data_IF_199216204480
#
_entry.id   IF_199216204480
#
_cell.length_a   1.000
_cell.length_b   1.000
_cell.length_c   1.000
_cell.angle_alpha   90.00
_cell.angle_beta   90.00
_cell.angle_gamma   90.00
#
_symmetry.space_group_name_H-M   'P 1'
#
loop_
_entity.id
_entity.type
_entity.pdbx_description
1 polymer ?
#
# COMPACT_ATOMS: atom_id res chain seq x y z
N UNK A 1 -30.67 9.00 2.01
CA UNK A 1 -29.45 7.65 2.46
C UNK A 1 -30.96 6.75 3.05
N UNK A 2 -31.58 6.02 2.01
CA UNK A 2 -32.15 4.55 2.30
C UNK A 2 -31.83 3.52 1.40
N UNK A 3 -30.31 3.25 1.29
CA UNK A 3 -30.08 1.71 1.35
C UNK A 3 -29.64 1.09 2.04
N UNK A 4 -29.43 1.50 3.59
CA UNK A 4 -28.61 0.21 4.76
C UNK A 4 -29.94 -0.17 5.31
N UNK A 5 -30.85 0.47 5.67
CA UNK A 5 -31.63 -0.80 6.15
C UNK A 5 -32.54 -1.62 6.06
N UNK A 6 -32.26 -2.51 4.73
CA UNK A 6 -32.37 -3.80 4.48
C UNK A 6 -31.09 -4.85 4.62
N UNK A 7 -30.25 -4.74 4.91
CA UNK A 7 -28.79 -5.23 4.93
C UNK A 7 -29.19 -6.04 6.42
N UNK A 8 -29.46 -4.84 7.27
CA UNK A 8 -28.93 -5.41 8.73
C UNK A 8 -30.51 -6.10 9.44
N UNK A 9 -31.27 -6.49 8.97
CA UNK A 9 -32.86 -7.34 9.26
C UNK A 9 -32.45 -8.91 9.17
N UNK A 10 -31.36 -9.58 8.11
CA UNK A 10 -31.58 -11.16 7.71
C UNK A 10 -30.70 -11.60 8.98
N UNK A 11 -30.22 -11.26 10.21
CA UNK A 11 -29.18 -11.63 10.93
C UNK A 11 -29.58 -11.28 12.47
N UNK A 12 -31.10 -11.67 12.31
CA UNK A 12 -31.87 -12.39 14.32
C UNK A 12 -32.47 -13.34 13.27
N UNK A 13 -32.20 -14.52 13.03
CA UNK A 13 -32.31 -15.87 13.10
C UNK A 13 -31.69 -16.08 14.31
N UNK A 14 -32.72 -16.25 15.49
CA UNK A 14 -32.21 -16.83 16.43
C UNK A 14 -31.91 -18.01 16.63
N UNK A 15 -30.80 -18.00 16.75
CA UNK A 15 -29.89 -19.66 16.79
C UNK A 15 -30.32 -20.41 17.56
N UNK A 16 -31.40 -21.41 17.62
CA UNK A 16 -31.85 -22.39 18.45
C UNK A 16 -30.81 -22.78 19.42
N UNK A 17 -30.90 -22.89 20.58
CA UNK A 17 -30.28 -23.05 22.28
C UNK A 17 -29.32 -24.38 21.26
N UNK A 18 -27.72 -24.46 21.10
CA UNK A 18 -26.96 -25.88 20.53
C UNK A 18 -26.47 -26.88 21.17
N UNK A 19 -28.21 -27.74 21.41
CA UNK A 19 -28.13 -28.75 22.16
C UNK A 19 -28.46 -29.90 21.07
N UNK A 20 -29.01 -29.66 19.95
CA UNK A 20 -29.20 -30.56 19.69
C UNK A 20 -29.00 -30.35 17.61
N UNK A 21 -27.68 -29.85 17.03
CA UNK A 21 -27.59 -29.51 16.22
C UNK A 21 -27.07 -31.26 15.60
N UNK A 22 -27.67 -31.81 14.35
CA UNK A 22 -27.07 -33.11 13.92
C UNK A 22 -25.95 -33.33 13.56
N UNK A 23 -25.24 -34.18 13.46
CA UNK A 23 -23.85 -34.42 12.93
C UNK A 23 -23.34 -33.90 12.02
N UNK A 24 -24.22 -34.10 11.15
CA UNK A 24 -24.63 -33.82 9.71
C UNK A 24 -24.17 -32.69 9.45
N UNK A 25 -24.49 -31.31 10.34
CA UNK A 25 -24.66 -29.93 10.08
C UNK A 25 -23.21 -29.80 10.39
N UNK A 26 -22.40 -30.28 11.30
CA UNK A 26 -21.49 -29.98 12.14
C UNK A 26 -20.40 -30.46 11.42
N UNK A 27 -20.51 -31.84 10.53
CA UNK A 27 -19.50 -32.09 9.24
C UNK A 27 -19.29 -31.07 8.32
N UNK A 28 -20.54 -30.58 7.74
CA UNK A 28 -20.70 -29.46 6.74
C UNK A 28 -20.30 -27.92 7.47
N UNK A 29 -20.41 -27.59 8.55
CA UNK A 29 -19.64 -26.47 8.44
C UNK A 29 -18.15 -26.59 8.92
N UNK A 30 -17.58 -27.80 9.32
CA UNK A 30 -16.24 -28.30 9.55
C UNK A 30 -15.54 -28.22 8.20
N UNK A 31 -16.82 -29.07 7.03
CA UNK A 31 -15.58 -28.33 5.86
C UNK A 31 -15.85 -26.80 5.05
N UNK A 32 -16.58 -26.44 5.54
CA UNK A 32 -17.19 -24.82 4.92
C UNK A 32 -16.10 -24.04 5.53
N UNK A 33 -15.95 -24.27 7.20
CA UNK A 33 -14.74 -24.05 8.22
C UNK A 33 -13.10 -23.95 7.48
N UNK A 34 -12.95 -25.26 7.29
CA UNK A 34 -11.72 -25.75 6.51
C UNK A 34 -11.45 -25.12 4.54
N UNK A 35 -12.83 -24.91 4.41
CA UNK A 35 -12.43 -24.51 2.84
C UNK A 35 -12.54 -22.71 3.13
N UNK A 36 -12.84 -22.07 4.21
CA UNK A 36 -12.88 -21.01 4.07
C UNK A 36 -11.34 -20.27 4.44
N UNK A 37 -11.06 -21.09 5.65
CA UNK A 37 -9.45 -21.04 6.12
C UNK A 37 -8.59 -21.01 5.03
N UNK A 38 -8.76 -22.47 3.73
CA UNK A 38 -7.77 -22.31 2.79
C UNK A 38 -7.69 -21.34 2.16
N UNK A 39 -9.01 -20.79 1.78
CA UNK A 39 -9.72 -19.47 0.93
C UNK A 39 -8.45 -18.13 1.42
N UNK A 40 -8.60 -17.75 2.56
CA UNK A 40 -8.02 -16.87 3.29
C UNK A 40 -6.58 -17.19 3.06
N UNK A 41 -5.89 -18.16 3.64
CA UNK A 41 -4.21 -18.42 3.44
C UNK A 41 -3.52 -18.17 2.28
N UNK A 42 -4.30 -18.83 1.27
CA UNK A 42 -3.96 -18.40 -0.56
C UNK A 42 -4.09 -16.92 -0.94
N UNK A 43 -5.57 -16.47 -0.64
CA UNK A 43 -5.55 -15.13 -0.86
C UNK A 43 -4.66 -14.29 -0.14
N UNK A 44 -4.27 -14.02 0.89
CA UNK A 44 -4.03 -13.53 2.04
C UNK A 44 -1.88 -13.87 1.61
N UNK A 45 -1.64 -14.61 1.45
CA UNK A 45 -0.31 -15.00 0.27
C UNK A 45 0.10 -14.02 -0.41
N UNK A 46 -0.84 -14.08 -1.88
CA UNK A 46 -1.11 -13.49 -3.07
C UNK A 46 -0.99 -11.91 -2.90
N UNK A 47 -2.06 -11.92 -1.50
CA UNK A 47 -1.39 -9.84 -1.29
C UNK A 47 -0.64 -9.64 -0.91
N UNK A 48 -0.30 -10.35 -0.01
CA UNK A 48 1.07 -9.91 0.69
C UNK A 48 2.62 -10.06 -0.74
N UNK A 49 2.49 -11.10 -1.63
CA UNK A 49 3.64 -10.98 -2.72
C UNK A 49 3.11 -9.58 -3.53
N UNK A 50 2.11 -9.36 -3.98
CA UNK A 50 1.45 -8.46 -4.88
C UNK A 50 2.11 -6.90 -4.23
N UNK A 51 2.15 -6.97 -2.68
CA UNK A 51 2.65 -6.08 -1.62
C UNK A 51 3.97 -5.23 -1.95
N UNK A 52 4.62 -6.95 -1.75
CA UNK A 52 6.00 -6.85 -2.18
C UNK A 52 6.79 -6.35 -3.18
N UNK A 53 6.01 -6.75 -4.29
CA UNK A 53 5.91 -6.48 -5.69
C UNK A 53 6.28 -5.00 -5.80
N UNK A 54 4.89 -4.16 -5.62
CA UNK A 54 5.15 -3.18 -5.80
C UNK A 54 6.33 -2.08 -4.68
N UNK A 55 6.45 -2.64 -3.59
CA UNK A 55 7.53 -2.17 -2.34
C UNK A 55 8.88 -1.86 -3.43
N UNK A 56 9.27 -2.67 -4.41
CA UNK A 56 10.31 -3.13 -4.68
C UNK A 56 10.36 -2.18 -5.90
N UNK A 57 8.81 -2.01 -6.63
CA UNK A 57 9.26 -1.51 -8.09
C UNK A 57 9.02 0.21 -7.39
N UNK A 58 8.35 0.21 -5.89
CA UNK A 58 9.05 2.09 -5.71
C UNK A 58 10.43 2.28 -5.25
N UNK A 59 10.80 1.15 -4.61
CA UNK A 59 12.24 1.13 -4.50
C UNK A 59 13.10 1.64 -5.47
N UNK A 60 13.03 0.76 -6.80
CA UNK A 60 13.64 0.90 -7.91
C UNK A 60 13.17 2.18 -8.87
N UNK A 61 11.89 3.12 -8.56
CA UNK A 61 11.32 4.20 -9.11
C UNK A 61 11.70 5.25 -8.21
N UNK A 62 12.37 5.20 -7.20
CA UNK A 62 12.86 6.05 -6.34
C UNK A 62 14.48 6.02 -6.80
N UNK A 63 14.58 5.00 -6.84
CA UNK A 63 16.51 5.13 -7.38
C UNK A 63 16.76 5.37 -8.66
N UNK A 64 15.75 4.94 -9.69
CA UNK A 64 16.17 5.96 -11.41
C UNK A 64 15.74 6.99 -11.34
N UNK A 65 14.77 7.71 -10.13
CA UNK A 65 14.50 9.16 -10.25
C UNK A 65 15.38 9.81 -9.77
N UNK A 66 16.25 9.53 -8.55
CA UNK A 66 17.17 9.99 -7.95
C UNK A 66 18.76 9.73 -9.25
N UNK A 67 18.92 8.77 -9.85
CA UNK A 67 19.87 9.03 -11.27
C UNK A 67 19.79 9.93 -11.96
N UNK A 68 18.29 9.95 -12.53
CA UNK A 68 18.06 10.67 -13.98
C UNK A 68 17.89 11.88 -13.53
N UNK A 69 17.32 12.55 -12.15
CA UNK A 69 17.58 13.84 -11.89
C UNK A 69 19.07 14.12 -11.20
N UNK A 70 20.27 14.06 -11.92
CA UNK A 70 21.64 14.47 -11.37
C UNK A 70 21.86 13.99 -9.83
N UNK A 71 20.88 12.81 -9.48
CA UNK A 71 21.04 12.96 -8.02
C UNK A 71 20.28 13.65 -7.18
N UNK A 72 19.35 15.13 -7.21
CA UNK A 72 18.71 15.79 -6.59
C UNK A 72 16.96 15.08 -6.61
N UNK A 73 16.27 14.98 -5.84
CA UNK A 73 14.91 14.90 -5.77
C UNK A 73 14.08 16.02 -5.95
N UNK A 74 13.30 15.40 -6.41
CA UNK A 74 11.68 16.69 -7.11
C UNK A 74 10.81 16.46 -6.11
N UNK A 75 11.11 15.35 -5.07
CA UNK A 75 9.76 16.00 -3.79
C UNK A 75 10.45 17.01 -2.97
N UNK A 76 9.23 18.10 -2.75
CA UNK A 76 9.21 19.34 -2.06
C UNK A 76 10.52 20.14 -3.25
N UNK A 77 10.30 20.28 -4.12
CA UNK A 77 11.04 21.07 -5.02
C UNK A 77 9.99 21.80 -5.47
N UNK A 78 10.56 23.46 -5.81
CA UNK A 78 9.86 24.15 -6.13
C UNK A 78 10.54 24.87 -8.10
N UNK A 79 9.72 24.71 -9.10
CA UNK A 79 10.36 25.15 -9.89
C UNK A 79 9.82 26.52 -10.74
N UNK A 80 10.85 26.80 -10.83
CA UNK A 80 11.14 28.42 -11.44
C UNK A 80 10.75 28.35 -12.72
N UNK A 81 9.75 28.24 -13.17
CA UNK A 81 9.60 27.83 -15.19
C UNK A 81 10.85 28.88 -15.85
N UNK A 82 10.81 30.57 -15.59
CA UNK A 82 11.17 31.62 -16.30
C UNK A 82 12.81 30.96 -16.29
N UNK A 83 13.20 30.80 -15.25
CA UNK A 83 15.07 30.48 -15.19
C UNK A 83 14.92 29.00 -15.11
N UNK A 84 14.58 28.08 -15.29
CA UNK A 84 14.45 26.48 -15.50
C UNK A 84 15.67 26.12 -14.29
N UNK A 85 14.85 26.61 -13.24
CA UNK A 85 15.95 26.18 -12.00
C UNK A 85 15.09 25.48 -11.13
N UNK A 86 15.81 24.66 -10.73
CA UNK A 86 14.96 24.16 -9.01
C UNK A 86 15.38 24.48 -7.92
N UNK A 87 14.43 24.67 -7.25
CA UNK A 87 15.11 24.88 -5.73
C UNK A 87 14.12 23.61 -4.90
N UNK A 88 14.77 23.70 -3.71
CA UNK A 88 14.69 22.99 -2.96
C UNK A 88 14.65 21.02 -3.22
N UNK A 89 13.76 20.33 -2.83
CA UNK A 89 14.16 19.04 -3.91
C UNK A 89 15.42 18.38 -2.85
N UNK A 90 15.10 18.14 -1.52
CA UNK A 90 16.72 17.35 -1.46
C UNK A 90 16.94 16.21 -1.39
N UNK A 91 18.22 15.75 -1.54
CA UNK A 91 18.59 14.14 -1.67
C UNK A 91 17.60 13.31 -0.15
N UNK A 92 17.61 14.08 0.66
CA UNK A 92 17.58 13.38 2.05
C UNK A 92 15.63 12.82 1.81
N UNK A 93 14.92 13.62 0.70
CA UNK A 93 13.48 12.86 0.50
C UNK A 93 13.53 11.98 0.41
N UNK A 94 14.51 11.75 -0.50
CA UNK A 94 14.45 10.21 -1.30
C UNK A 94 15.15 9.13 -1.20
N UNK A 95 15.86 9.67 -0.34
CA UNK A 95 16.74 8.71 1.01
C UNK A 95 15.40 7.92 1.98
N UNK A 96 15.02 9.43 2.64
CA UNK A 96 13.31 8.90 3.40
C UNK A 96 12.37 8.38 3.09
N UNK A 97 12.31 8.69 1.99
CA UNK A 97 11.18 7.52 1.26
C UNK A 97 11.56 6.28 0.86
N UNK A 98 13.18 5.81 0.59
CA UNK A 98 13.57 4.83 0.04
C UNK A 98 13.64 3.84 1.33
N UNK A 99 14.52 4.46 2.23
CA UNK A 99 14.63 4.01 3.57
C UNK A 99 12.98 3.16 4.22
N UNK A 100 12.26 4.21 4.34
CA UNK A 100 10.68 3.43 4.58
C UNK A 100 9.97 2.51 3.32
N UNK A 101 10.04 1.98 2.20
CA UNK A 101 10.70 1.17 1.49
C UNK A 101 10.99 0.26 1.63
N UNK A 102 12.37 0.20 2.22
CA UNK A 102 13.20 -0.82 2.59
C UNK A 102 12.40 -1.53 4.01
N UNK A 103 12.32 -0.73 4.56
CA UNK A 103 11.22 -0.77 6.15
C UNK A 103 10.18 -1.72 5.76
N UNK A 104 9.40 -1.37 4.49
CA UNK A 104 8.44 -2.07 4.45
C UNK A 104 8.45 -3.59 3.47
N UNK A 105 9.57 -3.32 2.65
CA UNK A 105 9.96 -5.05 2.06
C UNK A 105 10.49 -5.80 3.31
N UNK A 106 11.49 -5.40 3.64
CA UNK A 106 12.23 -6.53 4.97
C UNK A 106 10.40 -7.32 5.59
N UNK A 107 9.65 -6.04 6.21
CA UNK A 107 8.72 -6.21 6.85
C UNK A 107 7.72 -7.20 6.00
N UNK A 108 7.65 -6.77 4.64
CA UNK A 108 6.82 -8.11 3.89
C UNK A 108 7.68 -9.45 3.35
N UNK A 109 8.58 -9.31 3.23
CA UNK A 109 9.60 -10.84 3.22
C UNK A 109 9.88 -11.43 4.44
N UNK A 110 9.86 -10.65 6.19
CA UNK A 110 9.51 -11.53 7.08
C UNK A 110 8.28 -12.09 6.79
N UNK A 111 7.34 -11.01 7.26
CA UNK A 111 5.97 -11.80 6.81
C UNK A 111 5.39 -12.93 6.18
N UNK A 112 6.36 -13.36 5.03
CA UNK A 112 5.96 -14.09 4.03
C UNK A 112 6.84 -15.23 4.59
N UNK A 113 8.15 -15.16 5.23
CA UNK A 113 8.80 -16.20 5.66
C UNK A 113 8.29 -16.71 7.24
N UNK A 114 7.96 -15.84 8.35
CA UNK A 114 7.25 -15.89 9.48
C UNK A 114 5.96 -16.87 9.24
N UNK A 115 5.31 -16.63 8.32
CA UNK A 115 3.96 -17.74 7.64
C UNK A 115 4.17 -18.79 8.01
N UNK A 116 5.38 -19.27 7.71
CA UNK A 116 5.66 -20.67 7.66
C UNK A 116 6.03 -21.58 9.08
N UNK A 117 6.70 -20.51 10.36
CA UNK A 117 7.39 -20.82 11.83
C UNK A 117 6.62 -20.38 12.69
N UNK A 118 6.09 -19.04 12.50
CA UNK A 118 5.70 -18.81 14.08
C UNK A 118 4.87 -17.16 13.91
N UNK A 119 4.13 -17.49 14.40
CA UNK A 119 2.62 -16.53 14.98
C UNK A 119 3.19 -15.39 15.54
N UNK A 120 3.94 -15.41 16.81
CA UNK A 120 4.19 -14.35 17.32
C UNK A 120 4.06 -13.10 17.27
N UNK A 121 5.42 -12.63 16.52
CA UNK A 121 6.12 -11.52 16.00
C UNK A 121 5.50 -10.87 14.70
N UNK A 122 4.76 -11.51 14.26
CA UNK A 122 3.82 -11.40 12.94
C UNK A 122 3.21 -10.12 12.60
N UNK A 123 2.48 -9.97 13.90
CA UNK A 123 1.85 -8.70 14.76
C UNK A 123 2.09 -7.27 14.46
N UNK A 124 3.45 -7.71 14.97
CA UNK A 124 4.28 -6.20 15.31
C UNK A 124 4.99 -6.12 14.04
N UNK A 125 5.55 -6.84 13.32
CA UNK A 125 6.07 -6.39 11.90
C UNK A 125 5.25 -6.08 11.08
N UNK A 126 4.34 -6.77 10.92
CA UNK A 126 2.67 -6.15 9.84
C UNK A 126 2.63 -4.60 10.01
N UNK A 127 2.26 -4.19 11.20
CA UNK A 127 2.76 -3.42 11.70
C UNK A 127 3.35 -2.27 11.65
N UNK A 128 4.61 -2.35 12.10
CA UNK A 128 5.56 -1.44 11.23
C UNK A 128 5.67 -1.57 10.07
N UNK A 129 5.35 -2.44 8.48
CA UNK A 129 5.42 -2.50 7.56
C UNK A 129 4.24 -1.20 6.72
N UNK A 130 3.40 -1.48 7.89
CA UNK A 130 2.06 -0.49 7.62
C UNK A 130 2.40 0.80 7.77
N UNK A 131 3.19 0.76 8.88
CA UNK A 131 2.90 2.51 9.41
C UNK A 131 4.57 3.12 8.41
N UNK A 132 5.52 2.24 8.26
CA UNK A 132 6.09 2.53 7.06
C UNK A 132 5.78 2.71 5.74
N UNK A 133 4.87 1.84 5.23
CA UNK A 133 4.17 1.99 3.84
C UNK A 133 3.36 3.37 3.97
N UNK A 134 2.58 3.72 4.93
CA UNK A 134 1.70 4.80 5.02
C UNK A 134 2.73 5.95 5.14
N UNK A 135 3.81 6.09 6.08
CA UNK A 135 4.83 7.49 6.23
C UNK A 135 4.74 7.53 4.31
N UNK A 136 5.92 6.60 4.22
CA UNK A 136 6.37 6.80 2.53
C UNK A 136 5.13 7.05 1.82
N UNK A 137 3.63 6.48 1.13
CA UNK A 137 2.71 7.19 0.59
C UNK A 137 2.58 8.47 0.85
N UNK A 138 2.91 9.00 2.54
CA UNK A 138 2.25 10.41 2.54
C UNK A 138 3.10 11.14 2.08
N UNK A 139 4.42 10.99 2.83
CA UNK A 139 5.56 11.97 2.26
C UNK A 139 5.99 12.28 0.46
N UNK A 140 5.37 11.21 0.12
CA UNK A 140 5.53 11.00 -1.81
C UNK A 140 4.64 11.76 -2.06
N UNK A 141 3.16 11.29 -1.26
CA UNK A 141 1.84 12.06 -2.28
C UNK A 141 1.89 13.65 -1.88
N UNK A 142 2.54 14.09 -0.54
CA UNK A 142 2.94 15.63 -0.27
C UNK A 142 3.76 16.37 -1.13
N UNK A 143 5.03 15.64 -1.38
CA UNK A 143 6.28 15.70 -1.94
C UNK A 143 5.83 15.79 -3.29
N UNK A 144 4.96 15.35 -4.15
CA UNK A 144 4.54 15.17 -5.30
C UNK A 144 3.91 16.27 -5.78
N UNK A 145 3.08 16.46 -4.50
CA UNK A 145 1.54 17.60 -4.69
C UNK A 145 2.63 18.97 -4.73
N UNK A 146 3.28 19.28 -3.70
CA UNK A 146 4.41 20.25 -3.61
C UNK A 146 4.65 20.72 -5.02
N UNK A 147 5.43 19.20 -5.69
CA UNK A 147 6.01 19.60 -7.09
C UNK A 147 5.40 20.24 -8.03
N UNK A 148 4.41 19.39 -8.24
CA UNK A 148 3.53 19.73 -9.33
C UNK A 148 2.69 21.27 -8.80
N UNK A 149 2.52 21.80 -7.65
CA UNK A 149 1.65 22.77 -7.34
C UNK A 149 3.11 23.74 -8.00
N UNK A 150 4.29 23.95 -7.85
CA UNK A 150 4.87 24.73 -8.12
C UNK A 150 5.05 25.34 -9.53
N UNK A 151 4.28 24.26 -10.69
CA UNK A 151 4.21 24.94 -11.88
C UNK A 151 2.96 26.14 -11.91
N UNK A 152 3.49 27.37 -12.08
CA UNK A 152 2.15 28.35 -12.37
C UNK A 152 1.37 28.83 -13.76
N UNK A 153 2.40 28.02 -15.11
CA UNK A 153 2.01 28.02 -16.11
C UNK A 153 1.44 26.63 -16.89
N UNK A 154 2.47 25.67 -16.47
CA UNK A 154 1.61 24.31 -17.32
C UNK A 154 1.43 23.43 -15.83
N UNK A 155 0.43 23.15 -14.95
CA UNK A 155 -0.11 22.48 -13.94
C UNK A 155 0.10 20.93 -14.25
N UNK A 156 0.52 20.27 -13.35
CA UNK A 156 0.77 18.70 -13.86
C UNK A 156 -0.46 18.44 -14.45
N UNK A 157 -1.77 18.84 -13.87
CA UNK A 157 -2.87 17.82 -13.61
C UNK A 157 -3.72 18.60 -15.15
N UNK A 158 -3.47 19.46 -15.59
CA UNK A 158 -4.21 20.22 -17.03
C UNK A 158 -2.90 19.57 -18.73
N UNK A 159 -1.83 19.14 -18.21
CA UNK A 159 -1.19 18.74 -18.98
C UNK A 159 0.06 17.68 -19.08
N UNK A 160 -0.69 16.39 -19.18
CA UNK A 160 0.13 15.33 -19.55
C UNK A 160 0.47 15.27 -20.15
N UNK A 161 0.67 16.03 -21.53
CA UNK A 161 1.91 15.91 -22.39
C UNK A 161 2.63 16.99 -22.44
N UNK A 162 2.74 17.66 -21.45
CA UNK A 162 3.72 18.84 -21.38
C UNK A 162 5.52 17.74 -21.68
N UNK A 163 5.85 18.83 -22.42
CA UNK A 163 7.27 18.71 -22.33
C UNK A 163 8.20 18.59 -21.18
N UNK A 164 8.49 17.77 -20.59
CA UNK A 164 8.78 17.97 -18.77
C UNK A 164 10.42 18.54 -19.51
N UNK A 165 10.66 17.97 -20.61
CA UNK A 165 12.47 18.30 -20.74
C UNK A 165 12.75 19.69 -20.81
N UNK A 166 11.68 21.03 -21.42
CA UNK A 166 11.94 22.12 -21.10
C UNK A 166 11.75 22.78 -19.68
N UNK A 167 11.29 22.02 -18.42
CA UNK A 167 10.85 22.47 -17.03
C UNK A 167 11.77 21.82 -16.18
N UNK A 168 12.87 21.16 -16.62
CA UNK A 168 14.35 20.30 -15.35
C UNK A 168 15.00 21.16 -15.50
N UNK A 169 15.90 21.26 -14.40
CA UNK A 169 17.41 22.04 -14.17
C UNK A 169 18.24 21.63 -15.43
N UNK A 170 18.97 22.70 -15.70
CA UNK A 170 19.69 22.42 -16.93
C UNK A 170 21.16 21.41 -16.87
N UNK A 171 21.15 20.44 -17.33
CA UNK A 171 22.04 19.39 -17.42
C UNK A 171 21.20 18.08 -16.45
N UNK A 172 19.62 17.63 -15.89
CA UNK A 172 19.42 16.64 -15.56
C UNK A 172 18.19 15.86 -16.95
N UNK A 173 18.02 14.79 -16.92
CA UNK A 173 17.01 14.03 -17.75
C UNK A 173 15.78 13.78 -16.65
N UNK A 174 15.55 14.60 -15.87
CA UNK A 174 14.42 14.13 -14.80
C UNK A 174 12.79 14.28 -15.91
N UNK A 175 12.86 14.16 -17.39
CA UNK A 175 11.81 14.06 -17.79
C UNK A 175 10.50 13.43 -17.41
N UNK A 176 11.14 12.55 -17.06
CA UNK A 176 10.41 11.14 -17.02
C UNK A 176 9.47 11.43 -15.52
N UNK A 177 10.05 12.39 -14.58
CA UNK A 177 9.58 12.33 -13.19
C UNK A 177 8.22 12.46 -12.74
N UNK A 178 7.68 13.18 -13.73
CA UNK A 178 5.71 12.63 -13.23
C UNK A 178 5.18 11.24 -13.40
N UNK A 179 5.80 10.77 -14.38
CA UNK A 179 5.55 9.39 -14.43
C UNK A 179 5.95 8.22 -13.20
N UNK A 180 7.38 8.49 -13.11
CA UNK A 180 7.91 7.53 -12.04
C UNK A 180 7.39 8.46 -10.38
N UNK A 181 6.77 9.03 -9.81
CA UNK A 181 6.37 9.68 -9.04
C UNK A 181 4.88 9.48 -8.84
N UNK A 182 4.18 9.43 -10.12
CA UNK A 182 3.09 8.97 -10.08
C UNK A 182 2.82 7.68 -9.80
N UNK A 183 3.91 7.02 -10.54
CA UNK A 183 3.73 5.07 -10.55
C UNK A 183 4.22 4.84 -8.92
N UNK A 184 5.09 5.82 -8.32
CA UNK A 184 5.90 5.51 -7.06
C UNK A 184 4.29 5.53 -6.05
N UNK A 185 3.63 6.98 -5.93
CA UNK A 185 2.25 6.99 -5.13
C UNK A 185 1.36 6.11 -5.52
N UNK A 186 0.98 5.73 -6.32
CA UNK A 186 -0.15 4.37 -6.50
C UNK A 186 0.68 3.36 -6.10
N UNK A 187 1.49 2.50 -6.43
CA UNK A 187 2.46 1.15 -6.17
C UNK A 187 2.39 1.51 -4.15
N UNK A 188 2.48 2.78 -3.51
CA UNK A 188 2.96 2.62 -2.22
C UNK A 188 1.30 2.88 -1.79
N UNK A 189 0.50 3.11 -2.14
CA UNK A 189 -1.32 3.35 -1.83
C UNK A 189 -1.84 1.73 -2.16
N UNK A 190 -1.51 1.57 -3.11
CA UNK A 190 -1.83 0.09 -3.30
C UNK A 190 -1.67 -1.37 -2.71
N UNK A 191 -0.08 -0.92 -2.43
CA UNK A 191 0.60 -1.70 -1.21
C UNK A 191 -0.09 -2.00 0.21
N UNK A 192 -0.69 -0.78 0.64
CA UNK A 192 -1.00 -0.36 1.85
C UNK A 192 -2.49 -0.16 2.15
N UNK A 193 -2.73 -0.67 0.36
CA UNK A 193 -4.54 -1.29 0.50
C UNK A 193 -4.15 -3.05 0.63
N UNK A 194 -3.64 -3.15 0.11
CA UNK A 194 -3.26 -4.85 0.10
C UNK A 194 -3.05 -5.52 1.43
N UNK A 195 -2.40 -4.53 2.13
CA UNK A 195 -2.08 -5.03 3.33
C UNK A 195 -3.02 -4.63 4.54
N UNK A 196 -3.66 -4.31 4.09
CA UNK A 196 -5.10 -3.32 4.85
C UNK A 196 -6.02 -4.78 4.93
N UNK A 197 -6.00 -4.88 3.54
CA UNK A 197 -7.04 -6.81 3.23
C UNK A 197 -6.48 -7.95 4.11
N UNK A 198 -5.16 -7.77 4.12
CA UNK A 198 -4.66 -9.08 4.71
C UNK A 198 -5.25 -9.02 5.91
N UNK A 199 -4.61 -7.48 7.14
CA UNK A 199 -5.41 -7.96 8.07
C UNK A 199 -6.82 -8.00 8.09
N UNK A 200 -7.22 -7.45 7.70
CA UNK A 200 -9.02 -7.48 7.53
C UNK A 200 -9.26 -9.03 7.82
N UNK A 201 -8.78 -9.94 6.39
CA UNK A 201 -9.30 -11.03 6.65
C UNK A 201 -8.65 -11.63 7.46
N UNK A 202 -7.31 -12.05 8.59
CA UNK A 202 -6.92 -12.42 9.79
C UNK A 202 -7.75 -11.98 10.82
N UNK A 203 -8.38 -10.90 11.39
CA UNK A 203 -9.04 -10.80 12.00
C UNK A 203 -10.46 -10.90 11.90
N UNK A 204 -11.06 -10.64 10.78
CA UNK A 204 -12.20 -11.77 10.45
C UNK A 204 -12.45 -13.01 10.69
N UNK A 205 -11.37 -14.08 10.13
CA UNK A 205 -10.99 -15.12 10.51
C UNK A 205 -10.95 -15.42 12.10
N UNK A 206 -10.38 -14.70 12.82
CA UNK A 206 -10.65 -15.13 14.49
C UNK A 206 -11.90 -14.96 15.01
N UNK A 207 -12.87 -13.93 14.28
CA UNK A 207 -13.84 -13.96 14.78
C UNK A 207 -15.06 -15.16 15.08
N UNK A 208 -14.98 -15.69 13.79
CA UNK A 208 -15.27 -16.80 13.54
C UNK A 208 -15.06 -18.26 14.10
N UNK A 209 -13.79 -17.96 14.23
CA UNK A 209 -13.49 -19.48 15.41
C UNK A 209 -14.02 -19.06 16.68
N UNK A 210 -13.84 -17.92 17.22
CA UNK A 210 -14.10 -17.86 18.74
C UNK A 210 -16.15 -18.35 18.55
N UNK A 211 -16.75 -17.75 17.61
CA UNK A 211 -18.14 -17.87 17.81
C UNK A 211 -18.49 -19.69 17.42
N UNK A 212 -17.46 -20.48 16.74
CA UNK A 212 -17.79 -21.61 16.57
C UNK A 212 -17.47 -22.89 18.10
N UNK A 213 -16.91 -22.31 18.91
CA UNK A 213 -16.26 -22.86 20.08
C UNK A 213 -17.08 -23.08 21.17
N UNK A 214 -17.64 -22.05 21.32
CA UNK A 214 -18.86 -21.63 22.09
C UNK A 214 -20.27 -22.30 22.13
#
# INVERSE_FOLDING_TARGET
MLGELFITRAIHLRVPRASRLPQLLKGRLRILSSVIECFDVRLSGFFLLLSWICNVASLILITISLYRCAGQCILFGEIFEVRRHMDGGSRMWCFVSALLCVVCFLADTLAIKLRLQERKWMRSMFFTGMCAGCLAAIIVSIGFKSWCGSFTINSCWYNNKQDWHFFTPKFSDCYGAFYWFLAITICLWFSLLLKSLVLFCYKWNRRIVMTTSS
#
